data_IF_282615736820
#
_entry.id   IF_282615736820
#
_cell.length_a   1.000
_cell.length_b   1.000
_cell.length_c   1.000
_cell.angle_alpha   90.00
_cell.angle_beta   90.00
_cell.angle_gamma   90.00
#
_symmetry.space_group_name_H-M   'P 1'
#
loop_
_entity.id
_entity.type
_entity.pdbx_description
1 polymer ?
#
# COMPACT_ATOMS: atom_id res chain seq x y z
N UNK A 1 -15.24 50.20 -16.43
CA UNK A 1 -14.55 49.26 -15.70
C UNK A 1 -13.87 48.12 -16.85
N UNK A 2 -12.64 47.76 -16.56
CA UNK A 2 -11.31 47.20 -17.50
C UNK A 2 -12.08 45.39 -16.84
N UNK A 3 -11.93 44.66 -17.71
CA UNK A 3 -12.50 42.85 -17.57
C UNK A 3 -11.27 42.46 -16.47
N UNK A 4 -11.46 42.00 -15.70
CA UNK A 4 -10.27 40.58 -14.97
C UNK A 4 -9.82 39.82 -16.22
N UNK A 5 -8.90 39.97 -16.13
CA UNK A 5 -7.57 38.97 -16.53
C UNK A 5 -7.36 38.01 -15.65
N UNK A 6 -7.86 36.39 -15.34
CA UNK A 6 -6.96 35.49 -14.46
C UNK A 6 -5.61 35.22 -14.81
N UNK A 7 -4.65 35.71 -14.63
CA UNK A 7 -3.31 35.32 -15.07
C UNK A 7 -2.91 33.73 -14.36
N UNK A 8 -3.02 32.92 -15.05
CA UNK A 8 -2.15 31.22 -14.95
C UNK A 8 -1.02 31.27 -14.24
N UNK A 9 -1.15 31.15 -12.51
CA UNK A 9 0.13 31.30 -12.06
C UNK A 9 0.12 29.34 -11.65
N UNK A 10 0.71 28.71 -12.79
CA UNK A 10 0.86 27.44 -12.29
C UNK A 10 1.55 27.53 -11.35
N UNK A 11 1.15 26.68 -10.10
CA UNK A 11 1.90 26.12 -9.17
C UNK A 11 2.91 24.95 -9.21
N UNK A 12 4.13 25.53 -9.91
CA UNK A 12 4.85 24.45 -10.03
C UNK A 12 4.90 23.16 -8.29
N UNK A 13 5.05 21.77 -9.18
CA UNK A 13 5.20 21.07 -7.81
C UNK A 13 6.28 20.46 -7.76
N UNK A 14 7.39 21.86 -6.89
CA UNK A 14 8.40 22.03 -6.10
C UNK A 14 8.51 21.74 -4.84
N UNK A 15 8.00 21.76 -3.92
CA UNK A 15 8.50 21.64 -2.63
C UNK A 15 9.49 20.54 -1.79
N UNK A 16 9.01 19.22 -2.53
CA UNK A 16 9.33 18.13 -1.91
C UNK A 16 10.88 17.39 -2.32
N UNK A 17 11.28 17.96 -3.28
CA UNK A 17 12.26 17.76 -3.96
C UNK A 17 13.76 18.35 -3.43
N UNK A 18 13.66 19.42 -3.02
CA UNK A 18 14.11 20.42 -2.45
C UNK A 18 14.64 19.83 -0.81
N UNK A 19 13.32 19.22 -0.39
CA UNK A 19 13.79 18.40 0.81
C UNK A 19 14.48 17.45 1.14
N UNK A 20 14.52 16.92 0.19
CA UNK A 20 15.58 15.69 -0.01
C UNK A 20 17.27 15.88 0.33
N UNK A 21 17.57 16.88 -0.25
CA UNK A 21 18.95 17.47 -0.10
C UNK A 21 18.95 17.98 1.29
N UNK A 22 18.07 18.11 1.92
CA UNK A 22 18.67 19.64 3.38
C UNK A 22 18.18 18.16 4.83
N UNK A 23 18.17 17.23 4.06
CA UNK A 23 17.49 16.15 5.86
C UNK A 23 18.72 14.48 5.84
N UNK A 24 19.08 14.63 4.49
CA UNK A 24 20.11 13.44 4.67
C UNK A 24 21.06 13.52 5.95
N UNK A 25 21.40 14.62 5.85
CA UNK A 25 22.52 14.72 7.10
C UNK A 25 22.40 14.13 8.66
N UNK A 26 20.98 13.84 8.57
CA UNK A 26 20.88 13.91 10.35
C UNK A 26 19.66 12.88 10.28
N UNK A 27 19.94 11.63 9.00
CA UNK A 27 19.21 10.43 9.23
C UNK A 27 20.32 9.69 10.06
N UNK A 28 18.98 8.56 11.28
CA UNK A 28 20.17 7.59 12.30
C UNK A 28 20.91 6.47 11.18
N UNK A 29 21.87 5.83 11.07
CA UNK A 29 22.87 5.37 10.98
C UNK A 29 22.35 4.02 10.86
N UNK A 30 22.19 3.66 9.29
CA UNK A 30 21.39 2.33 9.16
C UNK A 30 22.06 0.93 9.24
N UNK A 31 22.52 0.22 9.93
CA UNK A 31 22.62 -1.33 9.88
C UNK A 31 21.93 -2.14 9.09
N UNK A 32 22.74 -2.48 8.12
CA UNK A 32 21.93 -3.46 7.89
C UNK A 32 22.38 -5.38 7.50
N UNK A 33 21.25 -6.19 7.71
CA UNK A 33 21.82 -7.75 8.00
C UNK A 33 21.19 -8.63 7.29
N UNK A 34 21.61 -9.60 6.15
CA UNK A 34 21.30 -10.23 5.60
C UNK A 34 20.95 -11.42 5.81
N UNK A 35 19.90 -12.15 5.52
CA UNK A 35 19.88 -13.94 6.02
C UNK A 35 19.26 -14.66 4.70
N UNK A 36 19.84 -16.00 4.39
CA UNK A 36 19.75 -16.98 3.52
C UNK A 36 18.04 -17.55 4.09
N UNK A 37 17.94 -17.33 5.49
CA UNK A 37 16.45 -17.65 6.14
C UNK A 37 16.47 -17.11 7.53
N UNK A 38 14.89 -16.56 7.71
CA UNK A 38 14.36 -16.22 8.95
C UNK A 38 12.94 -16.78 9.51
N UNK A 39 13.23 -17.01 10.74
CA UNK A 39 11.91 -16.95 10.87
C UNK A 39 10.80 -16.10 10.43
N UNK A 40 10.97 -14.78 10.98
CA UNK A 40 10.06 -13.91 10.73
C UNK A 40 11.06 -12.67 10.64
N UNK A 41 10.96 -11.74 10.11
CA UNK A 41 12.21 -10.58 9.54
C UNK A 41 11.82 -10.09 10.68
N UNK A 42 10.41 -9.87 10.67
CA UNK A 42 9.53 -8.85 12.34
C UNK A 42 10.03 -9.14 13.35
N UNK A 43 9.61 -10.04 13.61
CA UNK A 43 10.14 -11.06 15.09
C UNK A 43 11.43 -11.04 15.40
N UNK A 44 12.37 -11.06 14.04
CA UNK A 44 13.53 -11.48 14.84
C UNK A 44 14.43 -9.67 15.02
N UNK A 45 13.89 -8.61 14.53
CA UNK A 45 14.47 -7.17 14.61
C UNK A 45 13.55 -6.74 16.03
N UNK A 46 12.80 -7.18 16.11
CA UNK A 46 11.62 -6.87 17.52
C UNK A 46 12.46 -7.67 18.77
N UNK A 47 12.34 -9.08 18.92
CA UNK A 47 13.00 -9.35 20.00
C UNK A 47 14.88 -9.19 20.15
N UNK A 48 15.71 -8.60 19.10
CA UNK A 48 16.80 -8.00 19.51
C UNK A 48 17.07 -6.86 19.39
N UNK A 49 15.53 -5.66 19.22
CA UNK A 49 15.63 -4.62 20.36
C UNK A 49 15.21 -4.89 21.67
N UNK A 50 14.07 -5.59 21.93
CA UNK A 50 13.37 -5.87 23.25
C UNK A 50 15.09 -6.05 23.87
N UNK A 51 15.49 -7.20 23.58
CA UNK A 51 16.51 -7.82 24.32
C UNK A 51 18.23 -6.98 24.52
N UNK A 52 17.61 -5.77 23.93
CA UNK A 52 19.27 -4.85 24.15
C UNK A 52 20.56 -5.46 23.05
N UNK A 53 19.75 -6.29 21.86
CA UNK A 53 20.88 -6.64 21.09
C UNK A 53 21.08 -5.82 20.28
N UNK A 54 20.33 -4.57 20.22
CA UNK A 54 20.16 -3.76 19.13
C UNK A 54 19.88 -2.45 19.51
N UNK A 55 20.69 -1.17 18.74
CA UNK A 55 20.45 0.07 19.64
C UNK A 55 19.56 0.35 19.06
N UNK A 56 18.72 0.61 20.16
CA UNK A 56 17.09 1.31 19.46
C UNK A 56 17.60 2.81 18.95
N UNK A 57 18.32 4.03 19.15
CA UNK A 57 19.14 4.73 18.46
C UNK A 57 18.79 4.74 17.38
N UNK A 58 19.67 3.61 16.50
CA UNK A 58 19.85 3.38 15.25
C UNK A 58 18.50 2.86 14.63
N UNK A 59 19.17 3.07 13.19
CA UNK A 59 18.19 2.09 12.27
C UNK A 59 18.74 1.25 11.58
N UNK A 60 17.80 0.01 11.98
CA UNK A 60 17.88 -1.37 11.23
C UNK A 60 17.52 -1.93 10.50
N UNK A 61 18.05 -2.61 8.93
CA UNK A 61 17.20 -3.11 8.19
C UNK A 61 17.46 -5.13 8.44
N UNK A 62 16.66 -5.42 8.34
CA UNK A 62 16.61 -6.69 8.42
C UNK A 62 16.06 -7.00 7.05
N UNK A 63 16.77 -8.19 6.30
CA UNK A 63 16.42 -9.14 5.14
C UNK A 63 16.41 -10.72 5.02
N UNK A 64 15.79 -10.87 4.22
CA UNK A 64 15.78 -12.54 4.53
C UNK A 64 15.37 -13.19 2.93
N UNK A 65 16.03 -14.50 2.34
CA UNK A 65 15.24 -15.16 0.90
C UNK A 65 14.79 -16.18 1.21
N UNK A 66 13.93 -16.38 2.43
CA UNK A 66 12.77 -17.13 3.20
C UNK A 66 12.65 -16.57 4.31
N UNK A 67 11.34 -17.25 4.28
CA UNK A 67 10.57 -17.11 6.01
C UNK A 67 10.00 -18.25 6.46
N UNK A 68 10.44 -18.86 7.85
CA UNK A 68 9.21 -20.32 8.36
C UNK A 68 8.13 -19.96 8.76
N UNK A 69 7.69 -18.79 9.06
CA UNK A 69 7.28 -18.39 10.32
C UNK A 69 6.66 -16.96 9.89
N UNK A 70 6.23 -16.14 8.53
CA UNK A 70 6.31 -14.77 7.96
C UNK A 70 4.84 -14.70 8.47
N UNK A 71 4.72 -13.40 8.88
CA UNK A 71 3.60 -13.08 9.87
C UNK A 71 3.32 -11.77 8.85
N UNK A 72 1.39 -11.68 8.68
CA UNK A 72 0.32 -10.82 8.31
C UNK A 72 0.04 -10.05 9.37
N UNK A 73 -0.61 -9.03 9.04
CA UNK A 73 -1.69 -8.40 10.55
C UNK A 73 -2.80 -9.48 10.87
N UNK A 74 -3.49 -9.14 11.71
CA UNK A 74 -4.43 -10.07 12.71
C UNK A 74 -4.20 -11.70 12.75
N UNK A 75 -2.48 -11.96 12.91
CA UNK A 75 -2.22 -12.90 12.79
C UNK A 75 -2.40 -14.18 11.93
N UNK A 76 -2.65 -13.44 10.56
CA UNK A 76 -2.45 -14.40 9.39
C UNK A 76 -0.71 -14.53 9.00
N UNK A 77 -0.66 -15.45 8.58
CA UNK A 77 0.29 -16.05 7.91
C UNK A 77 0.72 -15.20 6.77
N UNK A 78 2.33 -14.51 6.58
CA UNK A 78 3.09 -14.76 5.24
C UNK A 78 3.91 -15.93 4.48
N UNK A 79 3.40 -16.27 3.39
CA UNK A 79 4.11 -17.47 3.13
C UNK A 79 4.99 -16.66 2.06
N UNK A 80 6.32 -17.00 2.52
CA UNK A 80 7.50 -16.67 1.85
C UNK A 80 8.50 -17.50 1.23
N UNK A 81 8.11 -18.13 -0.12
CA UNK A 81 9.42 -19.05 -1.12
C UNK A 81 10.22 -17.97 -1.84
N UNK A 82 10.98 -18.48 -1.82
CA UNK A 82 12.51 -17.71 -2.13
C UNK A 82 12.21 -17.16 -3.75
N UNK A 83 13.11 -16.05 -3.97
CA UNK A 83 12.92 -15.08 -4.88
C UNK A 83 11.62 -13.99 -5.42
N UNK A 84 11.49 -13.43 -3.77
CA UNK A 84 10.74 -12.83 -3.35
C UNK A 84 11.68 -12.19 -2.17
N UNK A 85 10.75 -10.47 -2.60
CA UNK A 85 11.56 -9.76 -1.27
C UNK A 85 11.04 -9.51 -0.12
N UNK A 86 11.59 -9.73 1.08
CA UNK A 86 11.23 -9.80 2.48
C UNK A 86 12.23 -9.52 3.29
N UNK A 87 11.72 -7.67 3.90
CA UNK A 87 12.35 -6.81 4.75
C UNK A 87 11.71 -6.54 5.89
N UNK A 88 12.40 -5.84 6.43
CA UNK A 88 11.98 -5.04 7.58
C UNK A 88 12.83 -4.48 8.13
N UNK A 89 12.50 -2.75 8.25
CA UNK A 89 12.89 -1.51 9.13
C UNK A 89 12.46 -1.36 9.88
N UNK A 90 13.36 -1.23 11.05
CA UNK A 90 13.14 -0.54 12.21
C UNK A 90 13.76 0.78 12.69
N UNK A 91 12.90 1.81 12.54
CA UNK A 91 12.88 3.48 12.54
C UNK A 91 12.84 3.52 14.00
N UNK A 92 14.18 4.34 14.72
CA UNK A 92 13.49 4.83 15.71
C UNK A 92 12.58 6.57 15.23
N UNK A 93 11.27 6.46 17.16
CA UNK A 93 10.32 7.39 16.33
C UNK A 93 9.77 7.35 18.08
N UNK A 94 9.51 8.70 18.26
CA UNK A 94 8.91 9.59 19.49
C UNK A 94 7.51 9.96 19.39
N UNK A 95 6.68 10.03 17.85
CA UNK A 95 5.35 10.36 17.64
C UNK A 95 4.65 8.95 17.87
N UNK A 96 3.96 9.02 18.16
CA UNK A 96 2.49 8.10 18.36
C UNK A 96 2.53 7.75 16.53
N UNK A 97 2.51 6.13 16.34
CA UNK A 97 2.09 5.40 15.27
C UNK A 97 0.37 5.28 15.04
N UNK A 98 -0.11 6.01 13.61
CA UNK A 98 -1.16 5.77 13.00
C UNK A 98 -1.25 5.04 12.08
N UNK A 99 -2.42 4.24 11.70
CA UNK A 99 -2.79 3.68 10.52
C UNK A 99 -2.28 4.58 9.48
N UNK A 100 -2.20 5.38 9.25
CA UNK A 100 -1.78 6.36 8.31
C UNK A 100 -0.17 6.22 7.68
N UNK A 101 0.79 5.74 8.54
CA UNK A 101 1.82 5.46 8.50
C UNK A 101 1.73 4.26 7.53
N UNK A 102 0.79 3.42 7.29
CA UNK A 102 0.37 2.05 6.70
C UNK A 102 0.37 2.53 5.19
N UNK A 103 -0.36 3.33 5.01
CA UNK A 103 -0.95 3.86 3.70
C UNK A 103 -0.16 4.88 2.63
N UNK A 104 0.86 5.81 3.99
CA UNK A 104 2.33 6.31 2.97
C UNK A 104 3.14 5.91 2.77
N UNK A 105 3.62 4.29 3.85
CA UNK A 105 4.10 3.28 3.11
C UNK A 105 3.79 2.42 1.53
N UNK A 106 2.46 2.42 1.56
CA UNK A 106 1.59 2.18 0.74
C UNK A 106 1.87 3.04 -0.84
N UNK A 107 1.65 4.49 -0.37
CA UNK A 107 1.96 5.18 -1.58
C UNK A 107 3.33 5.31 -2.14
N UNK A 108 4.51 5.49 -0.84
CA UNK A 108 5.77 5.54 -1.41
C UNK A 108 6.52 4.21 -2.16
N UNK A 109 5.79 2.86 -1.75
CA UNK A 109 6.10 1.55 -2.16
C UNK A 109 5.32 1.32 -3.76
N UNK A 110 4.44 1.92 -4.33
CA UNK A 110 3.32 1.79 -5.49
C UNK A 110 4.59 3.04 -6.36
N UNK A 111 5.08 3.84 -5.89
CA UNK A 111 5.96 4.62 -6.61
C UNK A 111 7.18 4.06 -6.94
N UNK A 112 7.89 3.63 -6.75
CA UNK A 112 8.85 2.39 -7.08
C UNK A 112 8.96 2.22 -8.93
N UNK A 113 9.81 2.40 -9.16
CA UNK A 113 10.20 2.71 -10.63
C UNK A 113 9.67 1.37 -11.32
N UNK A 114 9.98 0.31 -10.83
CA UNK A 114 9.37 -1.13 -11.20
C UNK A 114 7.89 -0.83 -11.57
N UNK A 115 7.47 -0.13 -10.58
CA UNK A 115 5.81 -0.76 -10.26
C UNK A 115 5.20 0.29 -10.82
N UNK A 116 5.92 1.59 -11.34
CA UNK A 116 5.56 2.96 -12.17
C UNK A 116 6.09 2.35 -14.12
N UNK A 117 6.62 2.07 -13.83
CA UNK A 117 6.87 1.10 -15.07
C UNK A 117 5.76 -0.13 -15.70
N UNK A 118 5.88 -1.22 -14.79
CA UNK A 118 4.61 -1.81 -15.01
C UNK A 118 2.97 -1.32 -14.86
N UNK A 119 3.02 -0.20 -14.28
CA UNK A 119 1.60 0.73 -14.64
C UNK A 119 1.47 1.39 -15.50
N UNK A 120 2.53 2.23 -16.05
CA UNK A 120 2.44 2.44 -17.37
C UNK A 120 1.93 1.30 -18.32
N UNK A 121 2.60 0.40 -18.40
CA UNK A 121 1.76 -0.68 -19.52
C UNK A 121 0.89 -1.34 -18.98
N UNK A 122 0.21 -1.50 -18.21
CA UNK A 122 -1.01 -1.61 -17.63
C UNK A 122 -2.12 -1.19 -18.39
N UNK A 123 -1.50 0.54 -18.17
CA UNK A 123 -2.91 1.45 -18.67
C UNK A 123 -2.81 1.62 -20.01
N UNK A 124 -1.54 1.34 -20.66
CA UNK A 124 -1.31 1.68 -22.01
C UNK A 124 -2.43 0.12 -23.22
N UNK A 125 -2.39 -0.52 -22.26
CA UNK A 125 -3.35 -2.42 -22.25
C UNK A 125 -4.74 -1.61 -22.26
N UNK A 126 -5.28 -0.97 -21.47
CA UNK A 126 -6.69 -0.74 -20.65
C UNK A 126 -6.52 -2.10 -19.40
N UNK A 127 -5.36 -2.24 -19.11
CA UNK A 127 -5.70 -3.23 -18.03
C UNK A 127 -5.95 -2.51 -16.15
N UNK A 128 -6.52 -2.91 -15.15
CA UNK A 128 -5.96 -2.51 -13.70
C UNK A 128 -4.77 -2.39 -13.73
N UNK A 129 -4.79 -1.22 -13.04
CA UNK A 129 -3.21 -0.65 -12.27
C UNK A 129 -2.57 -0.88 -10.94
N UNK A 130 -1.58 -1.28 -10.16
CA UNK A 130 -1.25 -1.70 -9.19
C UNK A 130 -1.41 -0.68 -8.27
N UNK A 131 -2.28 -0.66 -7.53
CA UNK A 131 -2.84 0.80 -6.40
C UNK A 131 -2.50 0.14 -4.90
N UNK A 132 -2.68 1.29 -3.90
CA UNK A 132 -2.85 0.86 -2.53
C UNK A 132 -4.30 0.74 -2.25
N UNK A 133 -4.62 -0.45 -1.31
CA UNK A 133 -5.67 -1.19 -1.15
C UNK A 133 -5.90 -0.50 0.03
N UNK A 134 -6.12 0.27 1.01
CA UNK A 134 -6.54 0.49 2.74
C UNK A 134 -6.82 -0.97 3.17
N UNK A 135 -6.44 -1.36 4.09
CA UNK A 135 -5.06 -0.37 5.66
C UNK A 135 -3.61 -0.17 4.68
N UNK A 136 -3.31 -1.70 4.05
CA UNK A 136 -1.93 -2.06 4.25
C UNK A 136 -1.52 -3.08 2.95
N UNK A 137 -2.57 -3.26 2.00
CA UNK A 137 -2.21 -3.92 0.92
C UNK A 137 -1.60 -3.28 -0.57
N UNK A 138 -0.85 -3.93 -1.59
CA UNK A 138 -1.10 -3.26 -3.03
C UNK A 138 -1.21 -4.54 -3.63
N UNK A 139 -1.60 -4.00 -4.66
CA UNK A 139 -2.25 -4.93 -5.49
C UNK A 139 -3.56 -4.05 -6.98
N UNK A 140 -4.12 -5.25 -7.22
CA UNK A 140 -4.97 -4.48 -8.05
C UNK A 140 -6.52 -5.38 -8.11
N UNK A 141 -7.64 -4.87 -8.19
CA UNK A 141 -8.49 -6.18 -8.82
C UNK A 141 -9.06 -5.90 -10.27
N UNK A 142 -9.22 -7.47 -10.47
CA UNK A 142 -9.26 -7.71 -12.10
C UNK A 142 -10.82 -6.88 -12.60
N UNK A 143 -10.61 -6.02 -13.64
CA UNK A 143 -11.49 -5.15 -14.27
C UNK A 143 -11.98 -6.26 -15.58
N UNK A 144 -11.97 -7.57 -15.52
CA UNK A 144 -13.00 -8.34 -16.51
C UNK A 144 -14.74 -8.16 -15.90
N UNK A 145 -14.57 -7.93 -15.15
CA UNK A 145 -16.59 -7.72 -14.87
C UNK A 145 -16.76 -6.43 -14.77
N UNK A 146 -15.97 -5.04 -14.81
CA UNK A 146 -16.63 -3.94 -14.63
C UNK A 146 -16.89 -3.10 -16.33
N UNK A 147 -16.56 -4.07 -17.32
CA UNK A 147 -17.24 -3.47 -18.57
C UNK A 147 -18.40 -4.45 -19.47
N UNK A 148 -18.87 -5.01 -18.51
CA UNK A 148 -20.09 -5.37 -18.79
C UNK A 148 -21.31 -4.52 -18.16
N UNK A 149 -20.95 -3.64 -17.19
CA UNK A 149 -21.89 -2.86 -16.75
C UNK A 149 -21.41 -1.33 -16.91
N UNK A 150 -21.03 -0.85 -18.33
CA UNK A 150 -21.15 0.36 -18.68
C UNK A 150 -22.68 0.97 -18.72
N UNK A 151 -23.20 1.81 -18.01
CA UNK A 151 -24.46 2.47 -17.70
C UNK A 151 -24.42 2.78 -19.15
N UNK A 152 -25.21 2.23 -19.90
CA UNK A 152 -25.95 3.16 -21.20
C UNK A 152 -26.85 4.01 -20.51
N UNK A 153 -26.39 5.49 -20.52
CA UNK A 153 -27.80 6.26 -20.52
C UNK A 153 -28.99 5.96 -21.27
N UNK A 154 -30.11 5.01 -20.53
CA UNK A 154 -31.20 5.06 -20.85
C UNK A 154 -31.99 6.28 -20.63
N UNK A 155 -32.26 6.88 -21.82
CA UNK A 155 -33.23 8.19 -22.04
C UNK A 155 -34.40 7.58 -21.10
N UNK A 156 -35.26 8.04 -20.21
CA UNK A 156 -36.36 7.87 -19.45
C UNK A 156 -37.23 7.51 -20.41
N UNK A 157 -38.36 5.51 -19.69
CA UNK A 157 -38.66 5.40 -19.87
C UNK A 157 -40.46 5.55 -19.77
N UNK A 158 -41.33 6.51 -20.74
CA UNK A 158 -42.34 6.56 -20.32
C UNK A 158 -43.23 4.87 -19.80
N UNK A 159 -43.65 5.27 -18.76
CA UNK A 159 -44.63 4.77 -17.93
C UNK A 159 -45.60 2.87 -18.72
N UNK A 160 -45.02 1.94 -18.47
CA UNK A 160 -46.46 1.34 -18.02
C UNK A 160 -45.99 -0.40 -17.10
N UNK A 161 -47.00 -0.29 -16.17
CA UNK A 161 -47.24 -1.50 -15.60
C UNK A 161 -46.31 -2.92 -15.57
N UNK A 162 -45.23 -3.30 -15.22
CA UNK A 162 -45.09 -4.49 -15.17
C UNK A 162 -43.92 -4.85 -14.41
N UNK A 163 -44.13 -5.39 -13.29
CA UNK A 163 -43.67 -5.98 -12.16
C UNK A 163 -42.41 -6.67 -12.14
N UNK A 164 -41.34 -6.12 -12.02
CA UNK A 164 -40.36 -6.73 -12.22
C UNK A 164 -39.82 -6.92 -10.99
N UNK A 165 -39.83 -8.26 -11.31
CA UNK A 165 -39.15 -9.44 -10.50
C UNK A 165 -37.98 -9.15 -10.07
N UNK A 166 -37.48 -8.96 -8.87
CA UNK A 166 -35.95 -8.68 -8.73
C UNK A 166 -34.83 -9.55 -8.80
N UNK A 167 -34.11 -8.99 -10.00
CA UNK A 167 -33.16 -9.79 -10.36
C UNK A 167 -32.10 -10.00 -9.38
N UNK A 168 -32.10 -11.37 -8.58
CA UNK A 168 -31.02 -11.96 -7.77
C UNK A 168 -29.63 -12.00 -8.19
N UNK A 169 -29.19 -10.81 -7.82
CA UNK A 169 -27.91 -10.19 -8.27
C UNK A 169 -27.11 -11.52 -7.18
N UNK A 170 -26.03 -12.56 -8.09
CA UNK A 170 -25.61 -13.32 -7.86
C UNK A 170 -24.26 -12.46 -7.29
N UNK A 171 -24.43 -12.23 -5.83
CA UNK A 171 -23.04 -11.86 -5.40
C UNK A 171 -21.47 -12.26 -5.31
N UNK A 172 -20.99 -11.63 -6.91
CA UNK A 172 -19.77 -11.79 -7.27
C UNK A 172 -18.97 -11.16 -6.95
N UNK A 173 -18.24 -10.93 -5.66
CA UNK A 173 -17.10 -10.30 -5.19
C UNK A 173 -15.77 -10.44 -6.15
N UNK A 174 -15.23 -9.30 -6.23
CA UNK A 174 -14.41 -9.14 -7.39
C UNK A 174 -12.74 -9.72 -6.81
N UNK A 175 -11.86 -10.41 -7.13
CA UNK A 175 -10.91 -11.24 -6.68
C UNK A 175 -10.02 -10.20 -6.68
N UNK A 176 -9.19 -9.27 -5.27
CA UNK A 176 -8.33 -8.79 -5.18
C UNK A 176 -6.53 -9.60 -5.85
N UNK A 177 -6.06 -9.06 -6.52
CA UNK A 177 -5.04 -9.78 -6.75
C UNK A 177 -3.88 -8.79 -5.74
N UNK A 178 -3.16 -9.78 -4.41
CA UNK A 178 -2.09 -9.06 -3.98
C UNK A 178 -0.55 -9.12 -4.48
N UNK A 179 0.09 -8.12 -4.39
CA UNK A 179 1.22 -8.11 -5.24
C UNK A 179 2.45 -7.86 -3.63
N UNK A 180 1.83 -6.83 -2.77
CA UNK A 180 2.57 -6.55 -1.52
C UNK A 180 1.79 -6.62 -0.30
N UNK A 181 2.66 -6.78 0.69
CA UNK A 181 1.38 -6.60 1.66
C UNK A 181 2.83 -5.80 3.00
N UNK A 182 1.97 -5.01 4.21
CA UNK A 182 2.83 -4.36 5.09
C UNK A 182 2.25 -4.90 6.08
N UNK A 183 3.26 -4.63 7.18
CA UNK A 183 3.53 -4.96 8.47
C UNK A 183 3.70 -4.07 9.08
N UNK A 184 3.23 -3.29 10.27
CA UNK A 184 3.43 -2.02 11.10
C UNK A 184 3.59 -2.62 12.63
N UNK A 185 4.71 -2.52 13.21
CA UNK A 185 4.83 -3.07 14.82
C UNK A 185 5.42 -2.20 15.55
N UNK A 186 4.73 -1.16 16.63
CA UNK A 186 5.37 0.11 17.20
C UNK A 186 5.96 -1.25 18.35
N UNK A 187 7.09 -0.25 18.89
CA UNK A 187 8.35 -0.57 19.60
C UNK A 187 7.91 0.27 20.91
N UNK A 188 7.94 -0.70 22.64
CA UNK A 188 7.73 0.16 23.27
C UNK A 188 9.43 -0.54 24.38
N UNK A 189 9.83 0.26 25.08
CA UNK A 189 10.47 0.44 26.10
C UNK A 189 9.98 0.76 27.35
N UNK A 190 10.19 0.44 28.32
CA UNK A 190 9.60 1.05 29.75
C UNK A 190 8.47 1.29 29.26
N UNK A 191 7.69 1.33 28.99
CA UNK A 191 6.46 2.02 28.39
C UNK A 191 6.61 3.07 27.53
N UNK A 192 7.51 3.44 27.42
CA UNK A 192 7.67 4.81 26.26
C UNK A 192 7.91 4.45 25.01
N UNK A 193 6.93 4.75 23.73
CA UNK A 193 7.34 4.12 22.56
C UNK A 193 8.74 4.80 21.78
N UNK A 194 9.87 4.08 21.24
CA UNK A 194 11.11 4.29 21.69
C UNK A 194 11.32 4.03 19.50
N UNK A 195 10.49 3.58 18.90
CA UNK A 195 10.54 3.40 17.33
C UNK A 195 9.16 2.52 16.98
N UNK A 196 9.54 1.66 15.80
CA UNK A 196 8.68 1.28 14.56
C UNK A 196 9.55 0.52 13.94
N UNK A 197 9.01 -1.47 13.72
CA UNK A 197 9.44 -2.21 13.27
C UNK A 197 8.39 -2.05 11.26
N UNK A 198 8.50 -1.93 10.25
CA UNK A 198 8.06 -1.99 9.39
C UNK A 198 8.51 -2.85 8.35
N UNK A 199 7.44 -3.76 8.19
CA UNK A 199 7.82 -4.86 7.82
C UNK A 199 7.19 -4.93 6.04
N UNK A 200 7.63 -5.38 5.29
CA UNK A 200 7.00 -5.52 3.67
C UNK A 200 7.25 -6.44 2.89
N UNK A 201 6.79 -7.67 2.17
CA UNK A 201 6.67 -8.37 1.80
C UNK A 201 6.19 -8.20 0.25
N UNK A 202 6.81 -8.64 -1.03
CA UNK A 202 6.78 -8.12 -1.97
C UNK A 202 6.84 -9.48 -2.83
N UNK A 203 6.07 -10.48 -3.70
CA UNK A 203 6.00 -10.95 -4.82
C UNK A 203 6.84 -10.92 -6.25
N UNK A 204 7.79 -11.28 -6.32
CA UNK A 204 8.42 -11.06 -7.41
C UNK A 204 8.62 -12.13 -8.30
N UNK A 205 8.96 -13.39 -8.41
CA UNK A 205 9.25 -14.27 -8.64
C UNK A 205 8.44 -15.48 -9.03
N UNK A 206 8.06 -15.27 -7.45
CA UNK A 206 7.04 -16.71 -6.93
C UNK A 206 5.88 -16.15 -6.24
N UNK A 207 4.55 -16.58 -6.72
CA UNK A 207 3.27 -16.60 -6.07
C UNK A 207 3.20 -17.42 -5.31
N UNK A 208 2.74 -17.13 -4.10
CA UNK A 208 2.17 -18.13 -3.19
C UNK A 208 0.99 -19.11 -3.66
N UNK A 209 0.51 -20.03 -3.39
CA UNK A 209 -0.70 -20.54 -3.57
C UNK A 209 -1.41 -20.64 -1.80
N UNK A 210 -2.00 -19.59 -2.21
CA UNK A 210 -2.64 -19.17 -0.79
C UNK A 210 -4.23 -20.32 -1.02
N UNK A 211 -4.49 -21.50 -0.03
CA UNK A 211 -5.60 -22.02 0.25
C UNK A 211 -6.66 -21.11 0.44
N UNK A 212 -7.65 -21.30 -0.22
CA UNK A 212 -9.01 -20.39 -0.61
C UNK A 212 -9.24 -20.20 0.96
N UNK A 213 -8.91 -19.20 1.43
CA UNK A 213 -9.15 -18.28 2.72
C UNK A 213 -10.36 -17.00 2.06
N UNK A 214 -11.38 -17.98 1.99
CA UNK A 214 -12.31 -16.47 2.12
C UNK A 214 -12.80 -16.10 3.43
N UNK A 215 -11.91 -14.84 3.59
CA UNK A 215 -12.30 -13.71 4.85
C UNK A 215 -13.46 -13.57 4.43
N UNK A 216 -14.80 -13.87 5.03
CA UNK A 216 -15.84 -12.86 4.44
C UNK A 216 -16.32 -12.15 3.57
N UNK A 217 -16.42 -12.88 2.68
CA UNK A 217 -17.09 -12.71 0.88
C UNK A 217 -16.00 -11.75 -0.01
N UNK A 218 -14.24 -11.58 0.63
CA UNK A 218 -13.13 -11.17 -0.27
C UNK A 218 -12.49 -12.30 0.10
N UNK A 219 -12.54 -12.50 -1.81
CA UNK A 219 -11.60 -13.16 -2.63
C UNK A 219 -9.96 -12.62 -2.54
N UNK A 220 -9.30 -13.18 -1.50
CA UNK A 220 -7.81 -12.57 -2.35
C UNK A 220 -6.84 -13.65 -2.68
N UNK A 221 -5.99 -13.56 -3.89
CA UNK A 221 -5.17 -14.39 -4.85
C UNK A 221 -3.52 -13.60 -4.61
N UNK A 222 -2.76 -14.20 -4.74
CA UNK A 222 -1.55 -13.58 -4.73
C UNK A 222 -1.01 -13.63 -6.32
N UNK A 223 -0.40 -12.17 -6.55
CA UNK A 223 0.44 -12.24 -7.64
C UNK A 223 1.72 -11.55 -7.51
N UNK A 224 2.65 -12.23 -8.97
CA UNK A 224 3.90 -11.28 -8.34
C UNK A 224 4.39 -10.67 -9.56
N UNK A 225 5.60 -9.46 -9.55
CA UNK A 225 5.82 -8.78 -10.23
C UNK A 225 6.20 -10.01 -11.94
N UNK A 226 6.77 -10.88 -12.10
CA UNK A 226 6.48 -11.62 -12.92
C UNK A 226 5.21 -12.53 -13.46
N UNK A 227 4.59 -12.66 -13.22
CA UNK A 227 2.60 -12.72 -13.74
C UNK A 227 2.41 -11.41 -13.97
N UNK A 228 2.75 -10.23 -13.56
CA UNK A 228 2.21 -9.22 -14.66
C UNK A 228 2.86 -9.27 -15.55
N UNK A 229 4.10 -9.18 -15.35
CA UNK A 229 4.97 -9.23 -16.49
C UNK A 229 4.44 -10.26 -17.86
N UNK A 230 4.17 -11.33 -17.65
CA UNK A 230 3.37 -12.26 -18.16
C UNK A 230 1.64 -12.06 -18.38
N UNK A 231 1.52 -11.06 -17.90
CA UNK A 231 -0.01 -10.37 -18.36
C UNK A 231 -0.13 -9.71 -19.58
N UNK A 232 1.52 -9.02 -19.76
CA UNK A 232 1.37 -7.97 -20.89
C UNK A 232 1.52 -8.55 -22.10
N UNK A 233 0.71 -7.81 -23.14
CA UNK A 233 0.90 -8.45 -24.41
C UNK A 233 2.26 -8.12 -24.98
N UNK A 234 3.02 -9.47 -25.74
CA UNK A 234 4.48 -8.35 -26.05
C UNK A 234 4.53 -7.76 -27.32
N UNK A 235 4.09 -6.80 -27.04
CA UNK A 235 4.08 -5.85 -28.18
C UNK A 235 5.03 -4.69 -27.74
N UNK A 236 6.14 -4.77 -26.90
CA UNK A 236 7.34 -3.89 -26.69
C UNK A 236 8.54 -4.98 -26.64
N UNK A 237 9.95 -4.60 -26.20
CA UNK A 237 10.86 -5.01 -25.92
C UNK A 237 10.54 -5.80 -24.22
N UNK A 238 10.81 -6.66 -23.82
CA UNK A 238 10.62 -7.87 -22.72
C UNK A 238 11.10 -6.88 -21.49
N UNK A 239 10.46 -6.93 -20.37
CA UNK A 239 10.50 -5.86 -19.22
C UNK A 239 11.20 -6.73 -18.55
N UNK A 240 12.82 -6.26 -18.03
CA UNK A 240 13.76 -6.86 -17.53
C UNK A 240 13.13 -5.92 -16.04
N UNK A 241 12.35 -7.12 -15.08
CA UNK A 241 12.93 -7.07 -13.94
C UNK A 241 13.89 -6.33 -13.25
N UNK A 242 13.95 -5.68 -12.28
CA UNK A 242 15.18 -5.60 -11.19
C UNK A 242 15.37 -6.62 -10.69
N UNK A 243 16.59 -6.82 -10.35
CA UNK A 243 17.52 -8.17 -9.28
C UNK A 243 16.63 -7.69 -7.50
N UNK A 244 16.96 -8.60 -7.18
CA UNK A 244 16.65 -8.79 -5.52
C UNK A 244 16.99 -8.00 -4.83
N UNK A 245 18.21 -7.30 -5.12
CA UNK A 245 18.94 -6.38 -4.48
C UNK A 245 18.78 -4.92 -4.54
N UNK A 246 18.52 -4.74 -6.11
CA UNK A 246 18.07 -3.47 -6.31
C UNK A 246 16.77 -3.14 -5.74
N UNK A 247 15.77 -4.16 -5.57
CA UNK A 247 14.58 -4.50 -5.20
C UNK A 247 14.36 -4.12 -3.31
N UNK A 248 15.54 -4.84 -3.07
CA UNK A 248 15.71 -4.52 -1.56
C UNK A 248 16.21 -3.17 -1.11
N UNK A 249 17.07 -2.63 -2.01
CA UNK A 249 17.44 -1.11 -1.88
C UNK A 249 16.08 0.22 -2.22
N UNK A 250 15.62 -0.14 -3.04
CA UNK A 250 14.33 0.50 -3.17
C UNK A 250 13.33 0.43 -2.41
N UNK A 251 12.49 -0.50 -1.71
CA UNK A 251 12.00 -1.01 -0.48
C UNK A 251 12.58 0.00 0.13
N UNK A 252 13.66 0.10 0.84
CA UNK A 252 14.03 0.49 1.83
C UNK A 252 14.37 1.98 2.32
N UNK A 253 14.38 2.27 0.88
CA UNK A 253 14.63 3.79 0.87
C UNK A 253 12.88 4.63 0.48
N UNK A 254 11.82 3.49 -0.17
CA UNK A 254 10.49 3.64 0.07
C UNK A 254 10.29 3.83 1.90
N UNK A 255 10.60 2.99 2.40
CA UNK A 255 10.27 3.15 3.70
C UNK A 255 10.71 4.25 4.55
N UNK A 256 12.25 4.71 4.26
CA UNK A 256 12.80 5.52 5.10
C UNK A 256 12.40 6.72 4.31
N UNK A 257 11.76 7.34 2.90
CA UNK A 257 10.74 8.27 2.48
C UNK A 257 9.22 8.73 3.17
N UNK A 258 8.72 7.16 3.49
CA UNK A 258 7.27 7.35 4.05
C UNK A 258 7.71 7.84 5.50
N UNK A 259 8.82 7.33 6.63
CA UNK A 259 9.21 7.33 7.90
C UNK A 259 8.82 9.04 7.61
N UNK A 260 10.17 9.88 7.01
CA UNK A 260 10.17 11.25 7.01
C UNK A 260 9.01 12.17 6.76
N UNK A 261 8.10 11.07 5.95
CA UNK A 261 6.54 12.04 5.65
C UNK A 261 5.49 11.89 6.84
N UNK A 262 5.39 10.89 7.21
CA UNK A 262 4.90 10.21 8.54
C UNK A 262 5.17 11.42 10.11
N UNK A 263 6.49 11.90 9.75
CA UNK A 263 7.17 12.46 10.72
C UNK A 263 6.61 13.72 10.77
N UNK A 264 6.94 14.41 9.51
CA UNK A 264 6.59 15.92 9.46
C UNK A 264 5.16 16.03 9.20
N UNK A 265 4.09 14.98 8.99
CA UNK A 265 2.94 15.03 9.17
C UNK A 265 2.22 15.30 10.20
N UNK A 266 3.36 14.76 11.29
CA UNK A 266 3.01 14.54 12.77
C UNK A 266 3.48 15.71 13.93
N UNK A 267 4.36 16.37 12.82
CA UNK A 267 5.20 17.94 13.27
C UNK A 267 3.62 18.86 13.69
N UNK A 268 3.11 19.44 14.90
CA UNK A 268 2.61 20.43 14.98
C UNK A 268 3.26 21.83 14.54
N UNK A 269 3.09 22.33 13.06
CA UNK A 269 3.56 23.54 12.21
C UNK A 269 1.94 23.85 12.20
N UNK A 270 1.34 25.45 12.19
CA UNK A 270 0.46 26.07 11.97
C UNK A 270 0.17 26.12 10.14
N UNK A 271 0.90 26.44 9.44
CA UNK A 271 0.71 26.94 8.63
C UNK A 271 0.89 26.23 7.09
N UNK A 272 1.90 24.73 7.73
CA UNK A 272 1.80 24.14 6.08
C UNK A 272 1.24 22.36 6.48
N UNK A 273 0.63 22.55 7.86
CA UNK A 273 0.07 20.63 8.40
C UNK A 273 -1.01 20.37 6.68
N UNK A 274 -1.56 21.15 6.61
CA UNK A 274 -2.65 20.80 5.94
C UNK A 274 -2.87 20.85 4.34
N UNK A 275 -1.67 21.30 3.86
CA UNK A 275 -0.86 21.51 2.77
C UNK A 275 -0.54 19.95 1.93
N UNK A 276 0.33 19.58 3.07
CA UNK A 276 0.94 18.21 3.08
C UNK A 276 0.05 16.96 3.13
N UNK A 277 -0.91 17.18 4.19
CA UNK A 277 -2.22 16.63 4.18
C UNK A 277 -2.67 16.32 2.86
N UNK A 278 -3.07 17.42 2.49
CA UNK A 278 -4.01 17.06 1.04
C UNK A 278 -3.04 16.47 0.32
N UNK A 279 -1.97 17.08 -0.19
CA UNK A 279 -1.12 16.68 -1.05
C UNK A 279 -1.08 15.21 -0.69
N UNK A 280 -0.79 14.21 0.29
CA UNK A 280 -0.59 13.33 0.45
C UNK A 280 -2.45 12.38 -0.06
N UNK A 281 -3.11 12.76 0.44
CA UNK A 281 -4.58 12.69 -0.20
C UNK A 281 -5.28 12.27 -1.65
N UNK A 282 -4.30 13.43 -2.16
CA UNK A 282 -4.24 13.71 -3.61
C UNK A 282 -3.61 12.02 -4.53
N UNK A 283 -1.96 11.86 -3.59
CA UNK A 283 -1.66 11.03 -3.96
C UNK A 283 -1.67 9.76 -3.78
N UNK A 284 -2.77 9.47 -2.82
CA UNK A 284 -3.15 8.29 -2.73
C UNK A 284 -4.79 7.99 -3.29
N UNK A 285 -5.82 8.98 -3.62
CA UNK A 285 -6.56 9.02 -4.56
C UNK A 285 -6.08 8.65 -5.91
N UNK A 286 -5.39 9.04 -6.32
CA UNK A 286 -4.62 8.99 -7.74
C UNK A 286 -4.40 7.64 -8.33
N UNK A 287 -3.71 6.66 -6.41
CA UNK A 287 -2.94 5.09 -6.39
C UNK A 287 -4.51 4.29 -5.94
N UNK A 288 -5.96 4.79 -5.33
CA UNK A 288 -6.46 4.10 -4.41
C UNK A 288 -6.64 2.38 -5.35
N UNK A 289 -6.34 1.48 -4.81
CA UNK A 289 -6.93 0.72 -5.57
C UNK A 289 -8.72 0.05 -5.20
N UNK A 290 -8.97 0.59 -4.59
CA UNK A 290 -10.95 0.42 -4.03
C UNK A 290 -11.71 1.65 -4.75
N UNK A 291 -10.94 2.59 -5.82
CA UNK A 291 -11.50 3.71 -5.84
C UNK A 291 -12.65 3.75 -6.93
N UNK A 292 -13.73 4.06 -6.36
CA UNK A 292 -15.03 4.14 -7.35
C UNK A 292 -15.97 2.32 -7.17
N UNK A 293 -15.18 1.61 -6.42
CA UNK A 293 -15.73 0.13 -6.20
C UNK A 293 -16.56 0.16 -5.16
N UNK A 294 -17.80 -0.56 -5.14
CA UNK A 294 -18.82 -0.60 -4.71
C UNK A 294 -18.29 -2.06 -3.47
N UNK A 295 -18.42 -1.37 -2.30
CA UNK A 295 -17.73 -1.81 -1.36
C UNK A 295 -19.05 -2.38 -0.28
N UNK A 296 -18.73 -2.90 0.73
CA UNK A 296 -19.43 -3.74 2.11
C UNK A 296 -18.27 -3.93 3.13
N UNK A 297 -18.59 -3.18 3.61
CA UNK A 297 -17.86 -2.78 5.06
C UNK A 297 -18.38 -4.00 6.31
N UNK A 298 -18.09 -5.19 6.95
CA UNK A 298 -18.08 -5.47 8.25
C UNK A 298 -17.20 -4.87 9.50
N UNK A 299 -17.88 -4.63 10.15
CA UNK A 299 -17.14 -4.09 11.52
C UNK A 299 -17.99 -5.12 12.79
N UNK A 300 -16.98 -5.52 13.50
CA UNK A 300 -17.28 -6.08 15.23
C UNK A 300 -17.21 -4.84 16.28
N UNK A 301 -17.78 -4.65 16.85
CA UNK A 301 -17.63 -3.86 17.90
C UNK A 301 -18.31 -4.77 18.81
N UNK A 302 -17.26 -5.39 19.71
CA UNK A 302 -17.58 -6.39 20.93
C UNK A 302 -18.94 -7.41 20.30
N UNK A 303 -18.90 -8.51 19.48
CA UNK A 303 -19.64 -8.90 18.72
C UNK A 303 -21.00 -8.70 18.68
N UNK A 304 -21.24 -7.26 18.21
CA UNK A 304 -22.27 -6.95 17.23
C UNK A 304 -21.47 -6.32 15.98
N UNK A 305 -21.97 -7.28 15.16
CA UNK A 305 -21.44 -7.19 13.88
C UNK A 305 -22.46 -6.19 12.95
N UNK A 306 -21.34 -5.22 12.62
CA UNK A 306 -22.38 -3.88 11.61
C UNK A 306 -22.28 -3.65 9.93
N UNK A 307 -22.97 -3.83 9.23
CA UNK A 307 -22.11 -4.27 7.53
C UNK A 307 -22.79 -2.53 7.01
N UNK A 308 -21.84 -1.82 6.60
CA UNK A 308 -22.19 -0.72 6.06
C UNK A 308 -21.44 -1.02 4.44
N UNK A 309 -22.57 -0.39 3.21
CA UNK A 309 -22.84 -0.70 1.99
C UNK A 309 -22.18 0.75 0.84
N UNK A 310 -21.60 0.68 0.44
CA UNK A 310 -21.07 2.05 -0.34
C UNK A 310 -20.12 2.19 -1.52
N UNK A 311 -19.90 3.49 -1.44
CA UNK A 311 -18.71 3.34 -2.46
C UNK A 311 -17.40 3.92 -2.10
N UNK A 312 -16.00 3.09 -2.56
CA UNK A 312 -15.13 4.06 -1.93
C UNK A 312 -14.94 5.46 -2.47
N UNK A 313 -14.55 6.36 -2.09
CA UNK A 313 -14.51 7.59 -2.31
C UNK A 313 -13.12 8.16 -1.97
N UNK A 314 -11.82 7.62 -1.76
CA UNK A 314 -10.59 8.42 -1.07
C UNK A 314 -10.71 7.97 0.56
N UNK A 315 -10.01 8.58 0.75
CA UNK A 315 -9.97 8.92 2.62
C UNK A 315 -9.83 10.25 3.22
N UNK A 316 -10.61 9.95 4.43
CA UNK A 316 -10.92 11.50 5.11
C UNK A 316 -9.01 11.89 5.47
N UNK A 317 -9.66 13.00 6.35
CA UNK A 317 -8.04 13.78 6.87
C UNK A 317 -7.09 12.68 8.07
N UNK A 318 -7.89 11.33 8.44
CA UNK A 318 -7.72 10.77 9.44
C UNK A 318 -7.31 9.36 9.23
N UNK A 319 -7.26 9.34 7.51
CA UNK A 319 -7.32 7.43 6.72
C UNK A 319 -7.83 6.84 7.02
N UNK A 320 -9.06 7.70 7.47
CA UNK A 320 -10.31 6.23 7.51
C UNK A 320 -10.59 6.27 5.85
N UNK A 321 -10.92 5.06 5.47
CA UNK A 321 -12.26 5.05 4.22
C UNK A 321 -13.47 5.34 4.04
#
# INVERSE_FOLDING_TARGET
MPPFNPSSDALSAQPFESLKSLELEHLPKLNHRHLASSGSTNSELITALQNGRLNAAEMHLLTAETQSAGRGQHGRSWQSPRGNVYLSLYHPVHLPISGLLSLIIGVELAKMPVIQMLNEQLRAQGLATIGVKWANDLGFYSKQYSQQHSFQKQSEPKSNDAALKPLESTKQTLPFHKLAGILIEPITKAGKLVGVVMGVGLNVQATPKLTAQTCEGMSYQAISLRDICAMLEPKAPPILLPDLKTLYQQMSESLIAAMTRFEYLGLEKPTGQRYYLDSFLAQFDAMDALAGLRLRVTQDYNGNIETLTGYACGLDTHGCL
#
